data_IF_007603796584
#
_entry.id   IF_007603796584
#
_cell.length_a   1.000
_cell.length_b   1.000
_cell.length_c   1.000
_cell.angle_alpha   90.00
_cell.angle_beta   90.00
_cell.angle_gamma   90.00
#
_symmetry.space_group_name_H-M   'P 1'
#
loop_
_entity.id
_entity.type
_entity.pdbx_description
1 polymer ?
#
# COMPACT_ATOMS: atom_id res chain seq x y z
N UNK A 1 6.12 -2.96 9.84
CA UNK A 1 5.16 -2.83 10.75
C UNK A 1 5.71 -1.86 12.14
N UNK A 2 5.20 -1.04 12.05
CA UNK A 2 5.39 0.29 13.12
C UNK A 2 4.17 0.29 14.14
N UNK A 3 4.10 0.29 15.27
CA UNK A 3 3.10 0.03 16.55
C UNK A 3 3.81 1.63 16.54
N UNK A 4 2.66 2.23 17.11
CA UNK A 4 3.05 3.41 18.44
C UNK A 4 1.73 3.10 19.48
N UNK A 5 2.41 2.97 20.83
CA UNK A 5 1.55 3.98 21.55
C UNK A 5 1.69 5.02 21.37
N UNK A 6 0.13 5.79 21.51
CA UNK A 6 0.65 7.16 21.54
C UNK A 6 -0.33 8.02 22.89
N UNK A 7 0.44 8.17 24.12
CA UNK A 7 -0.56 8.83 25.11
C UNK A 7 -0.37 10.51 24.77
N UNK A 8 -1.65 10.60 24.78
CA UNK A 8 -2.23 11.85 25.14
C UNK A 8 -2.87 12.22 26.33
N UNK A 9 -1.87 13.06 27.40
CA UNK A 9 -2.55 13.28 28.18
C UNK A 9 -3.56 14.48 28.19
N UNK A 10 -4.72 14.34 28.84
CA UNK A 10 -5.35 15.40 28.79
C UNK A 10 -6.06 16.42 27.17
N UNK A 11 -6.81 16.54 26.95
CA UNK A 11 -7.89 17.26 26.20
C UNK A 11 -8.72 18.16 27.31
N UNK A 12 -8.66 19.28 26.81
CA UNK A 12 -9.38 20.67 27.69
C UNK A 12 -10.72 21.12 26.36
N UNK A 13 -11.77 20.70 27.64
CA UNK A 13 -13.29 21.68 26.49
C UNK A 13 -12.87 22.71 25.55
N UNK A 14 -12.35 22.55 24.39
CA UNK A 14 -12.47 23.65 23.48
C UNK A 14 -10.92 23.63 22.38
N UNK A 15 -10.60 22.36 22.30
CA UNK A 15 -9.67 22.34 21.64
C UNK A 15 -10.09 21.78 20.13
N UNK A 16 -9.97 22.84 18.96
CA UNK A 16 -10.27 22.51 17.85
C UNK A 16 -9.38 21.60 16.84
N UNK A 17 -9.60 20.65 16.34
CA UNK A 17 -8.74 19.91 15.81
C UNK A 17 -8.54 20.72 14.49
N UNK A 18 -7.76 20.83 14.37
CA UNK A 18 -7.10 21.62 12.68
C UNK A 18 -6.35 20.43 12.22
N UNK A 19 -7.19 19.72 11.60
CA UNK A 19 -6.44 18.39 10.74
C UNK A 19 -5.88 19.04 9.56
N UNK A 20 -4.50 19.66 9.08
CA UNK A 20 -3.65 20.07 8.23
C UNK A 20 -3.59 18.54 7.53
N UNK A 21 -4.50 18.91 6.22
CA UNK A 21 -3.90 17.66 5.43
C UNK A 21 -2.89 16.97 5.06
N UNK A 22 -1.87 18.13 5.27
CA UNK A 22 -0.22 18.32 4.32
C UNK A 22 0.63 17.55 5.52
N UNK A 23 -0.11 18.14 7.23
CA UNK A 23 1.51 17.90 7.83
C UNK A 23 1.72 16.66 8.77
N UNK A 24 0.26 16.53 9.02
CA UNK A 24 0.28 14.98 10.21
C UNK A 24 1.23 13.91 9.78
N UNK A 25 0.96 13.55 8.37
CA UNK A 25 1.29 12.24 8.32
C UNK A 25 3.12 12.38 7.61
N UNK A 26 3.57 14.15 7.68
CA UNK A 26 4.98 14.95 7.49
C UNK A 26 5.92 14.31 8.98
N UNK A 27 4.59 15.36 9.77
CA UNK A 27 5.70 15.27 11.22
C UNK A 27 5.95 13.72 11.73
N UNK A 28 4.89 13.39 11.82
CA UNK A 28 4.64 11.81 12.06
C UNK A 28 6.07 11.26 11.61
N UNK A 29 5.91 11.31 9.75
CA UNK A 29 7.46 10.57 9.33
C UNK A 29 8.71 10.93 9.78
N UNK A 30 8.64 11.90 10.10
CA UNK A 30 9.89 12.62 10.60
C UNK A 30 10.50 12.44 11.86
N UNK A 31 9.56 12.16 12.93
CA UNK A 31 9.59 11.73 13.93
C UNK A 31 9.83 10.19 14.16
N UNK A 32 9.39 9.33 13.43
CA UNK A 32 9.46 7.75 13.39
C UNK A 32 10.70 7.79 12.60
N UNK A 33 11.13 8.65 11.94
CA UNK A 33 12.65 8.58 11.30
C UNK A 33 13.66 8.94 12.27
N UNK A 34 13.26 9.29 12.90
CA UNK A 34 14.42 10.02 14.42
C UNK A 34 14.52 9.08 15.90
N UNK A 35 13.60 8.68 15.44
CA UNK A 35 13.57 6.98 16.61
C UNK A 35 13.94 5.74 16.37
N UNK A 36 15.19 5.17 15.38
CA UNK A 36 15.87 4.48 14.96
C UNK A 36 16.63 3.51 16.07
N UNK A 37 15.48 3.81 17.12
CA UNK A 37 16.03 2.31 18.11
C UNK A 37 15.54 0.99 17.42
N UNK A 38 16.02 0.06 17.79
CA UNK A 38 15.62 -1.69 17.26
C UNK A 38 14.03 -1.73 18.56
N UNK A 39 13.33 -1.03 18.01
CA UNK A 39 12.19 -1.33 18.85
C UNK A 39 11.85 -2.89 19.07
N UNK A 40 12.47 -3.51 20.25
CA UNK A 40 12.17 -4.96 20.47
C UNK A 40 10.47 -4.84 20.91
N UNK A 41 10.05 -5.89 19.66
CA UNK A 41 8.50 -6.05 20.36
C UNK A 41 8.08 -6.50 21.87
N UNK A 42 7.30 -5.54 22.43
CA UNK A 42 6.96 -5.81 23.80
C UNK A 42 6.11 -7.21 23.92
N UNK A 43 6.79 -7.31 25.17
CA UNK A 43 6.33 -9.17 25.54
C UNK A 43 5.46 -9.60 25.38
N UNK A 44 4.12 -9.01 25.41
CA UNK A 44 2.70 -9.37 25.08
C UNK A 44 2.69 -10.09 23.87
N UNK A 45 2.98 -8.84 22.83
CA UNK A 45 3.07 -9.37 21.48
C UNK A 45 4.24 -10.31 20.60
N UNK A 46 5.20 -10.82 21.62
CA UNK A 46 6.18 -11.19 20.89
C UNK A 46 5.56 -12.84 20.44
N UNK A 47 4.72 -13.35 21.22
CA UNK A 47 3.88 -14.75 19.93
C UNK A 47 3.53 -14.21 18.78
N UNK A 48 3.30 -13.12 18.52
CA UNK A 48 2.75 -12.83 16.96
C UNK A 48 3.70 -12.20 16.21
N UNK A 49 5.67 -12.36 16.73
CA UNK A 49 6.74 -11.83 15.95
C UNK A 49 6.66 -11.99 14.63
N UNK A 50 5.85 -12.99 14.16
CA UNK A 50 5.63 -13.25 12.49
C UNK A 50 5.45 -11.89 11.89
N UNK A 51 4.05 -11.09 12.73
CA UNK A 51 3.55 -10.47 11.69
C UNK A 51 4.05 -9.14 11.54
N UNK A 52 5.29 -8.47 12.63
CA UNK A 52 6.43 -7.81 12.66
C UNK A 52 7.34 -8.53 11.55
N UNK A 53 7.54 -9.21 11.43
CA UNK A 53 9.01 -9.89 10.44
C UNK A 53 8.88 -9.22 9.22
N UNK A 54 9.87 -8.78 8.71
CA UNK A 54 10.26 -8.26 7.02
C UNK A 54 10.35 -9.38 6.35
N UNK A 55 11.47 -10.26 6.75
CA UNK A 55 10.75 -11.28 5.67
C UNK A 55 10.23 -11.98 5.41
N UNK A 56 8.82 -12.29 6.44
CA UNK A 56 7.61 -13.05 6.66
C UNK A 56 6.60 -12.06 6.04
N UNK A 57 6.98 -10.83 5.59
CA UNK A 57 6.12 -9.97 4.73
C UNK A 57 6.49 -9.61 3.15
N UNK A 58 7.39 -10.33 2.86
CA UNK A 58 8.37 -10.52 1.29
C UNK A 58 7.81 -11.67 0.80
N UNK A 59 7.49 -12.66 1.27
CA UNK A 59 6.39 -14.37 0.61
C UNK A 59 6.00 -13.64 -0.38
N UNK A 60 5.36 -14.57 -1.69
CA UNK A 60 4.73 -14.45 -2.81
C UNK A 60 3.73 -14.56 -1.88
N UNK A 61 2.41 -13.60 -2.37
CA UNK A 61 1.10 -13.99 -1.65
C UNK A 61 -0.20 -15.28 -2.26
N UNK A 62 -0.25 -15.86 -1.62
CA UNK A 62 -1.40 -16.95 -2.19
C UNK A 62 -2.93 -16.53 -2.81
N UNK A 63 -3.05 -17.34 -3.56
CA UNK A 63 -4.56 -16.74 -4.82
C UNK A 63 -5.20 -16.48 -3.77
N UNK A 64 -6.60 -15.44 -4.26
CA UNK A 64 -7.87 -15.35 -3.44
C UNK A 64 -8.58 -15.01 -4.44
N UNK A 65 -9.98 -14.74 -4.12
CA UNK A 65 -10.66 -14.28 -5.09
C UNK A 65 -10.37 -12.89 -5.51
N UNK A 66 -10.31 -12.43 -4.57
CA UNK A 66 -10.19 -10.80 -4.63
C UNK A 66 -8.70 -10.45 -5.46
N UNK A 67 -8.52 -11.48 -6.05
CA UNK A 67 -7.07 -10.85 -7.11
C UNK A 67 -6.88 -9.95 -7.69
N UNK A 68 -6.59 -9.27 -7.80
CA UNK A 68 -6.43 -7.25 -8.55
C UNK A 68 -6.72 -7.74 -9.75
N UNK A 69 -8.16 -7.60 -10.73
CA UNK A 69 -8.54 -7.69 -12.01
C UNK A 69 -8.31 -6.54 -12.92
N UNK A 70 -8.06 -6.73 -14.31
CA UNK A 70 -7.93 -5.04 -14.86
C UNK A 70 -8.99 -6.15 -15.96
N UNK A 71 -9.90 -5.56 -16.11
CA UNK A 71 -10.64 -5.17 -16.96
C UNK A 71 -10.66 -4.19 -17.93
N UNK A 72 -10.19 -4.40 -19.20
CA UNK A 72 -10.31 -3.62 -20.33
C UNK A 72 -11.81 -3.42 -20.77
N UNK A 73 -11.53 -2.08 -21.39
CA UNK A 73 -12.87 -1.71 -22.17
C UNK A 73 -13.39 -2.48 -23.52
N UNK A 74 -14.49 -2.42 -24.27
CA UNK A 74 -14.20 -3.67 -25.18
C UNK A 74 -13.36 -2.71 -26.89
N UNK A 75 -13.09 -1.69 -26.86
CA UNK A 75 -12.66 -0.71 -27.59
C UNK A 75 -11.46 -0.40 -27.17
N UNK A 76 -10.52 -1.65 -26.42
CA UNK A 76 -9.33 -1.09 -25.59
C UNK A 76 -8.51 -1.78 -27.21
N UNK A 77 -7.33 -0.96 -27.36
CA UNK A 77 -6.39 -1.19 -28.53
C UNK A 77 -5.45 -2.69 -28.34
N UNK A 78 -5.62 -3.65 -29.39
CA UNK A 78 -4.64 -4.51 -28.95
C UNK A 78 -3.06 -5.03 -28.95
N UNK A 79 -2.19 -3.47 -28.74
CA UNK A 79 -0.85 -2.76 -28.07
C UNK A 79 -1.52 -1.58 -27.61
N UNK A 80 -0.29 -1.40 -26.94
CA UNK A 80 -0.04 -0.02 -25.90
C UNK A 80 1.50 -0.28 -25.86
N UNK A 81 2.26 0.29 -26.62
CA UNK A 81 3.71 0.64 -26.60
C UNK A 81 3.87 1.46 -25.97
N UNK A 82 4.90 2.23 -25.42
CA UNK A 82 5.68 3.05 -24.71
C UNK A 82 7.01 3.57 -25.35
N UNK A 83 7.64 4.65 -24.61
CA UNK A 83 9.10 5.10 -25.15
C UNK A 83 9.40 4.62 -23.83
N UNK A 84 11.10 3.80 -24.13
CA UNK A 84 11.62 3.76 -22.88
C UNK A 84 12.71 5.32 -21.96
N UNK A 85 12.38 5.79 -21.14
CA UNK A 85 13.22 6.99 -20.96
C UNK A 85 14.53 6.47 -20.66
N UNK A 86 15.59 7.68 -20.95
CA UNK A 86 16.77 7.08 -20.85
C UNK A 86 17.12 7.07 -19.49
N UNK A 87 17.70 6.70 -18.59
CA UNK A 87 18.36 6.18 -17.16
C UNK A 87 20.32 6.48 -17.43
N UNK A 88 20.26 7.56 -15.55
CA UNK A 88 21.30 7.67 -15.45
C UNK A 88 22.25 6.73 -15.10
N UNK A 89 23.53 6.20 -14.91
CA UNK A 89 24.16 5.52 -14.36
C UNK A 89 23.80 4.93 -13.05
N UNK A 90 23.57 5.93 -12.04
CA UNK A 90 23.02 5.37 -10.97
C UNK A 90 21.34 4.57 -10.63
N UNK A 91 20.47 5.31 -11.75
CA UNK A 91 19.86 4.82 -11.79
C UNK A 91 19.53 3.59 -12.90
N UNK A 92 20.13 3.37 -13.61
CA UNK A 92 20.32 1.81 -14.45
C UNK A 92 21.30 0.41 -13.05
N UNK A 93 22.13 1.00 -12.25
CA UNK A 93 22.55 0.08 -10.99
C UNK A 93 21.23 -0.02 -9.98
N UNK A 94 20.17 0.71 -9.66
CA UNK A 94 19.24 0.61 -8.96
C UNK A 94 18.12 -0.11 -9.70
N UNK A 95 17.67 -0.25 -11.16
CA UNK A 95 16.93 -0.57 -11.89
C UNK A 95 17.19 -2.42 -11.61
N UNK A 96 18.84 -2.44 -12.37
CA UNK A 96 19.10 -3.86 -12.05
C UNK A 96 18.94 -4.69 -10.55
N UNK A 97 19.18 -3.79 -9.89
CA UNK A 97 19.13 -3.99 -8.49
C UNK A 97 17.68 -4.28 -7.99
N UNK A 98 16.55 -3.39 -8.56
CA UNK A 98 14.82 -3.79 -8.27
C UNK A 98 14.51 -4.96 -9.00
N UNK A 99 15.36 -4.88 -10.11
CA UNK A 99 14.39 -6.12 -11.39
C UNK A 99 15.04 -7.42 -10.67
N UNK A 100 16.05 -7.77 -10.34
CA UNK A 100 16.75 -8.83 -9.60
C UNK A 100 15.98 -9.13 -8.19
N UNK A 101 15.65 -8.31 -7.37
CA UNK A 101 14.84 -8.35 -6.09
C UNK A 101 13.71 -8.81 -6.46
N UNK A 102 13.07 -8.53 -7.57
CA UNK A 102 11.58 -8.50 -7.59
C UNK A 102 11.32 -9.95 -8.20
N UNK A 103 12.50 -10.40 -9.13
CA UNK A 103 11.89 -11.78 -9.67
C UNK A 103 12.43 -13.07 -8.96
N UNK A 104 13.65 -12.40 -8.06
CA UNK A 104 13.92 -13.50 -6.85
C UNK A 104 12.58 -13.49 -5.84
N UNK A 105 11.73 -12.76 -5.64
CA UNK A 105 10.51 -12.81 -4.58
C UNK A 105 9.37 -13.28 -6.04
N UNK A 106 9.59 -13.71 -6.90
CA UNK A 106 8.41 -13.86 -8.10
C UNK A 106 7.00 -12.82 -8.11
N UNK A 107 8.08 -11.86 -7.78
CA UNK A 107 6.69 -10.39 -8.29
C UNK A 107 6.52 -10.07 -9.31
N UNK A 108 7.89 -9.88 -10.29
CA UNK A 108 7.74 -10.20 -11.57
C UNK A 108 8.45 -11.10 -12.22
N UNK A 109 8.06 -11.06 -13.75
CA UNK A 109 8.44 -12.02 -14.54
C UNK A 109 8.76 -11.57 -15.72
N UNK A 110 9.62 -12.16 -16.43
CA UNK A 110 10.02 -11.86 -18.29
C UNK A 110 8.38 -11.96 -19.35
N UNK A 111 8.20 -10.80 -19.68
CA UNK A 111 6.75 -10.69 -20.89
C UNK A 111 7.23 -11.16 -22.14
N UNK A 112 6.40 -11.23 -22.76
CA UNK A 112 6.17 -11.41 -24.27
C UNK A 112 4.65 -10.24 -24.58
N UNK A 113 4.18 -9.15 -23.35
CA UNK A 113 2.89 -8.90 -23.53
C UNK A 113 3.06 -7.86 -25.03
N UNK A 114 2.16 -7.79 -26.07
CA UNK A 114 1.78 -6.56 -26.80
C UNK A 114 1.49 -5.13 -25.78
N UNK A 115 1.51 -5.21 -24.77
CA UNK A 115 1.21 -3.94 -23.49
C UNK A 115 2.34 -3.29 -23.27
N UNK A 116 3.06 -2.36 -23.24
CA UNK A 116 3.68 -2.07 -22.25
C UNK A 116 3.82 -0.39 -21.87
N UNK A 117 4.11 -0.63 -20.19
CA UNK A 117 3.90 0.63 -19.58
C UNK A 117 5.26 1.28 -19.36
N UNK A 118 5.33 2.71 -19.47
CA UNK A 118 7.02 2.85 -19.12
C UNK A 118 7.16 2.92 -17.93
N UNK A 119 8.67 3.27 -17.45
CA UNK A 119 9.29 2.96 -15.98
C UNK A 119 10.33 4.44 -16.01
N UNK A 120 9.89 4.83 -15.09
CA UNK A 120 11.05 5.78 -14.64
C UNK A 120 11.10 6.09 -12.90
N UNK A 121 11.89 6.56 -12.54
CA UNK A 121 12.49 6.97 -11.32
C UNK A 121 11.81 8.38 -10.89
N UNK A 122 11.38 8.33 -9.73
CA UNK A 122 11.16 9.47 -8.94
C UNK A 122 12.02 9.41 -7.75
N UNK A 123 12.55 10.70 -7.08
CA UNK A 123 13.14 10.92 -5.99
C UNK A 123 12.66 11.00 -4.83
N UNK A 124 13.19 10.93 -3.86
CA UNK A 124 11.94 11.19 -2.33
C UNK A 124 12.57 12.64 -2.00
N UNK A 125 12.12 13.20 -1.21
CA UNK A 125 12.85 13.86 -0.16
C UNK A 125 14.24 13.87 0.54
N UNK A 126 14.25 12.11 1.14
CA UNK A 126 15.49 11.33 1.74
C UNK A 126 16.76 11.31 0.44
N UNK A 127 16.17 12.03 -1.05
CA UNK A 127 17.17 11.49 -2.09
C UNK A 127 16.99 9.89 -2.70
N UNK A 128 16.36 8.98 -2.09
CA UNK A 128 16.29 7.50 -2.24
C UNK A 128 15.36 7.48 -4.10
N UNK A 129 16.08 6.64 -4.51
CA UNK A 129 15.17 6.46 -5.82
C UNK A 129 13.87 5.85 -5.27
N UNK A 130 12.65 6.15 -6.01
CA UNK A 130 11.19 5.19 -5.91
C UNK A 130 11.24 4.88 -8.05
N UNK A 131 11.05 3.82 -8.05
CA UNK A 131 10.89 3.33 -8.88
C UNK A 131 9.12 3.52 -9.36
N UNK A 132 8.94 3.87 -10.41
CA UNK A 132 7.42 3.90 -10.54
C UNK A 132 7.12 3.63 -12.28
N UNK A 133 5.45 2.77 -12.01
CA UNK A 133 5.55 2.26 -13.77
C UNK A 133 4.14 3.84 -14.28
N UNK A 134 4.16 4.03 -15.19
CA UNK A 134 3.29 4.99 -15.53
C UNK A 134 2.70 4.05 -16.25
N UNK A 135 1.12 3.48 -15.72
CA UNK A 135 0.06 2.96 -15.87
C UNK A 135 -0.87 3.79 -16.50
N UNK A 136 -0.76 5.44 -17.10
CA UNK A 136 -2.11 6.07 -17.22
C UNK A 136 -2.97 5.98 -18.54
N UNK A 137 -1.85 5.20 -19.98
CA UNK A 137 -2.31 4.59 -20.86
C UNK A 137 -3.14 3.34 -20.57
N UNK A 138 -2.73 2.69 -19.70
CA UNK A 138 -3.30 1.42 -19.69
C UNK A 138 -4.80 1.53 -18.77
N UNK A 139 -4.72 2.63 -17.51
CA UNK A 139 -5.83 3.11 -16.84
C UNK A 139 -7.06 3.94 -17.75
N UNK A 140 -6.44 4.37 -19.12
CA UNK A 140 -7.41 5.20 -19.38
C UNK A 140 -8.62 3.75 -19.94
N UNK A 141 -7.85 3.30 -20.60
CA UNK A 141 -8.70 1.67 -20.84
C UNK A 141 -9.16 0.24 -20.12
N UNK A 142 -9.08 0.56 -18.90
CA UNK A 142 -9.58 -0.13 -17.84
C UNK A 142 -10.85 0.33 -17.43
N UNK A 143 -11.54 -0.80 -17.04
CA UNK A 143 -12.69 -0.44 -16.70
C UNK A 143 -12.51 -0.11 -15.33
N UNK A 144 -13.40 1.28 -14.61
CA UNK A 144 -12.97 1.51 -13.26
C UNK A 144 -13.54 0.48 -11.66
N UNK A 145 -13.47 0.22 -10.93
CA UNK A 145 -13.73 -0.11 -10.11
C UNK A 145 -14.74 0.81 -9.29
N UNK A 146 -15.74 0.50 -8.74
CA UNK A 146 -16.55 1.07 -8.31
C UNK A 146 -16.50 1.47 -6.82
N UNK A 147 -15.71 0.00 -6.39
CA UNK A 147 -15.48 -0.04 -4.66
C UNK A 147 -15.65 1.08 -3.80
N UNK A 148 -16.66 1.57 -2.63
CA UNK A 148 -16.29 2.25 -2.24
C UNK A 148 -15.56 2.83 -0.86
N UNK A 149 -14.47 3.82 -1.33
CA UNK A 149 -13.54 4.18 0.00
C UNK A 149 -14.11 4.95 0.68
N UNK A 150 -13.19 4.95 1.89
CA UNK A 150 -14.10 5.49 3.02
C UNK A 150 -13.92 6.65 3.08
N UNK A 151 -15.18 7.29 3.37
CA UNK A 151 -15.08 8.93 3.68
C UNK A 151 -14.30 9.40 5.06
N UNK A 152 -13.08 10.26 4.50
CA UNK A 152 -12.30 10.30 5.53
C UNK A 152 -12.90 11.84 6.59
N UNK A 153 -14.47 12.24 6.19
CA UNK A 153 -14.72 12.99 7.22
C UNK A 153 -15.88 12.15 8.42
N UNK A 154 -16.62 11.37 7.60
CA UNK A 154 -17.11 9.96 8.68
C UNK A 154 -15.98 9.40 9.26
N UNK A 155 -14.90 8.72 9.28
CA UNK A 155 -13.69 8.61 9.90
C UNK A 155 -13.48 9.41 11.16
N UNK A 156 -13.34 11.02 10.45
CA UNK A 156 -12.67 11.81 11.77
C UNK A 156 -13.84 11.95 12.65
N UNK A 157 -15.10 12.10 12.28
CA UNK A 157 -16.54 11.98 13.42
C UNK A 157 -16.38 10.64 13.90
N UNK A 158 -16.27 10.02 13.90
CA UNK A 158 -16.00 8.32 14.74
C UNK A 158 -15.12 8.15 15.17
N UNK A 159 -14.00 9.10 15.30
CA UNK A 159 -12.59 9.38 16.31
C UNK A 159 -13.45 10.14 17.80
N UNK A 160 -14.21 10.89 17.09
CA UNK A 160 -14.68 11.73 18.88
C UNK A 160 -15.26 11.40 19.62
N UNK A 161 -14.45 11.38 20.88
CA UNK A 161 -14.37 10.68 22.37
C UNK A 161 -13.70 9.38 22.90
N UNK A 162 -12.82 8.95 21.59
CA UNK A 162 -11.83 7.88 21.44
C UNK A 162 -10.79 8.88 22.44
N UNK A 163 -9.72 7.81 22.90
CA UNK A 163 -8.98 8.54 24.11
C UNK A 163 -7.26 8.03 23.82
N UNK A 164 -7.79 6.62 22.99
CA UNK A 164 -6.70 5.82 23.10
C UNK A 164 -6.51 5.05 21.50
N UNK A 165 -5.14 5.32 21.15
CA UNK A 165 -4.96 5.37 19.66
C UNK A 165 -3.85 4.16 19.40
N UNK A 166 -4.20 3.11 18.11
CA UNK A 166 -2.90 2.35 17.72
C UNK A 166 -3.22 2.49 16.08
N UNK A 167 -2.28 3.29 15.90
CA UNK A 167 -1.70 2.43 14.50
C UNK A 167 -1.36 1.15 13.59
N UNK A 168 -1.71 0.57 13.12
CA UNK A 168 -1.05 -0.12 12.16
C UNK A 168 -0.40 0.43 10.95
N UNK A 169 0.27 0.40 10.32
CA UNK A 169 0.46 0.24 8.69
C UNK A 169 0.69 -1.01 7.82
N UNK A 170 0.41 -0.92 7.07
CA UNK A 170 0.40 -2.76 6.44
C UNK A 170 1.95 -2.48 5.31
N UNK A 171 2.85 -3.31 5.50
CA UNK A 171 4.16 -3.17 5.17
C UNK A 171 3.90 -4.51 3.65
N UNK A 172 4.31 -3.27 2.69
CA UNK A 172 4.63 -4.07 1.38
C UNK A 172 3.11 -4.49 0.95
N UNK A 173 1.51 -3.87 1.24
CA UNK A 173 0.51 -4.01 1.11
C UNK A 173 0.13 -4.73 -0.22
N UNK A 174 0.18 -3.42 -1.15
CA UNK A 174 0.11 -3.87 -2.86
C UNK A 174 0.45 -4.81 -3.03
N UNK A 175 1.74 -5.69 -2.41
CA UNK A 175 2.49 -6.67 -2.80
C UNK A 175 1.94 -8.02 -2.64
N UNK A 176 1.11 -7.52 -1.06
CA UNK A 176 0.68 -9.02 -0.77
C UNK A 176 -0.84 -9.04 -1.76
N UNK A 177 -1.03 -8.62 -2.68
CA UNK A 177 -1.98 -8.84 -4.01
C UNK A 177 -2.03 -9.28 -5.00
N UNK A 178 -2.69 -10.22 -5.75
CA UNK A 178 -1.71 -10.66 -6.67
C UNK A 178 -2.78 -10.28 -7.82
N UNK A 179 -2.45 -9.95 -8.56
CA UNK A 179 -3.06 -9.74 -10.02
C UNK A 179 -3.75 -10.90 -10.26
N UNK A 180 -4.93 -10.91 -10.97
CA UNK A 180 -5.56 -11.66 -11.72
C UNK A 180 -5.38 -13.08 -12.60
N UNK A 181 -5.02 -14.20 -12.43
CA UNK A 181 -4.46 -15.09 -13.58
C UNK A 181 -4.80 -14.64 -14.72
N UNK A 182 -4.00 -14.69 -15.40
CA UNK A 182 -4.25 -14.04 -16.92
C UNK A 182 -4.54 -12.20 -17.51
N UNK A 183 -4.40 -11.49 -16.73
CA UNK A 183 -4.37 -10.40 -16.40
C UNK A 183 -2.88 -9.51 -16.16
N UNK A 184 -2.24 -10.27 -15.97
CA UNK A 184 -0.60 -9.66 -15.57
C UNK A 184 -0.17 -9.16 -16.66
N UNK A 185 0.04 -9.80 -17.85
CA UNK A 185 0.25 -9.33 -19.43
C UNK A 185 -0.37 -7.67 -19.96
N UNK A 186 -1.47 -7.57 -18.90
CA UNK A 186 -1.82 -5.95 -19.34
C UNK A 186 -1.35 -5.09 -18.19
N UNK A 187 -0.51 -5.37 -17.35
CA UNK A 187 0.66 -4.37 -16.50
C UNK A 187 1.60 -4.65 -17.01
N UNK A 188 1.92 -5.16 -18.05
CA UNK A 188 3.80 -5.34 -18.40
C UNK A 188 4.27 -3.86 -18.63
N UNK A 189 5.13 -3.70 -18.08
CA UNK A 189 6.46 -2.51 -18.41
C UNK A 189 7.77 -2.70 -18.75
N UNK A 190 8.05 -1.69 -19.31
CA UNK A 190 8.92 -1.47 -20.31
C UNK A 190 10.40 -1.33 -19.82
N UNK A 191 11.70 -1.68 -20.15
CA UNK A 191 12.58 -1.03 -19.03
C UNK A 191 13.94 -1.23 -20.52
N UNK A 192 14.85 -0.65 -19.88
CA UNK A 192 16.58 -0.72 -20.55
C UNK A 192 16.97 -1.97 -20.30
N UNK A 193 16.59 -3.00 -19.59
CA UNK A 193 16.87 -4.45 -19.32
C UNK A 193 15.94 -5.48 -19.79
N UNK A 194 14.72 -4.89 -20.47
CA UNK A 194 13.75 -5.91 -20.83
C UNK A 194 12.60 -5.75 -20.53
N UNK A 195 11.69 -6.52 -20.64
CA UNK A 195 9.50 -6.06 -20.95
C UNK A 195 9.55 -7.34 -19.55
N UNK A 196 9.10 -6.89 -18.78
CA UNK A 196 8.23 -7.47 -17.59
C UNK A 196 7.00 -7.32 -17.56
N UNK A 197 6.49 -8.42 -16.65
CA UNK A 197 5.32 -7.93 -15.92
C UNK A 197 4.94 -8.21 -14.62
N UNK A 198 3.77 -7.73 -13.72
CA UNK A 198 4.03 -7.98 -12.56
C UNK A 198 2.71 -9.14 -12.34
N UNK A 199 3.58 -10.00 -11.01
CA UNK A 199 2.54 -11.25 -10.34
C UNK A 199 1.38 -10.40 -9.15
N UNK A 200 2.07 -9.28 -8.66
CA UNK A 200 1.61 -8.53 -8.00
C UNK A 200 0.95 -7.45 -8.16
N UNK A 201 0.12 -6.68 -7.51
CA UNK A 201 -0.09 -5.07 -7.09
C UNK A 201 1.00 -3.90 -7.45
N UNK A 202 0.86 -3.42 -8.61
CA UNK A 202 1.76 -2.42 -8.26
C UNK A 202 1.35 -0.70 -7.85
N UNK A 203 2.07 -0.08 -7.86
CA UNK A 203 1.58 1.43 -7.27
C UNK A 203 1.20 2.16 -9.20
N UNK A 204 -0.04 2.75 -9.07
CA UNK A 204 -0.38 3.78 -10.26
C UNK A 204 -1.27 2.69 -11.22
N UNK A 205 -1.74 1.70 -10.63
CA UNK A 205 -2.71 0.32 -11.54
C UNK A 205 -4.03 1.52 -10.81
N UNK A 206 -5.05 1.76 -11.64
CA UNK A 206 -6.35 2.74 -11.40
C UNK A 206 -7.55 2.01 -9.97
N UNK A 207 -7.31 0.72 -10.28
CA UNK A 207 -8.24 -0.04 -9.45
C UNK A 207 -7.73 -0.30 -7.67
N UNK A 208 -6.17 -0.71 -8.17
CA UNK A 208 -5.14 -0.83 -6.99
C UNK A 208 -6.07 -0.91 -5.56
N UNK A 209 -6.53 0.89 -5.25
CA UNK A 209 -6.78 1.36 -4.31
C UNK A 209 -8.15 0.55 -3.78
N UNK A 210 -8.97 0.51 -4.63
CA UNK A 210 -10.35 -0.35 -4.60
C UNK A 210 -9.88 -1.31 -4.50
N UNK A 211 -9.77 -2.52 -4.77
CA UNK A 211 -9.20 -3.43 -4.56
C UNK A 211 -8.66 -3.84 -3.20
N UNK A 212 -7.37 -2.92 -3.02
CA UNK A 212 -6.41 -3.17 -1.50
C UNK A 212 -7.73 -3.42 -0.41
N UNK A 213 -8.12 -1.70 -0.59
CA UNK A 213 -9.51 -1.42 0.29
C UNK A 213 -10.65 -2.87 0.52
N UNK A 214 -10.59 -3.41 -0.47
CA UNK A 214 -11.85 -4.55 -0.13
C UNK A 214 -11.25 -5.59 0.26
N UNK A 215 -9.93 -6.14 -0.01
CA UNK A 215 -9.46 -6.95 1.08
C UNK A 215 -9.26 -7.12 2.62
N UNK A 216 -9.06 -5.46 2.39
CA UNK A 216 -8.76 -5.01 3.88
C UNK A 216 -9.79 -5.16 4.64
N UNK A 217 -11.25 -4.71 4.16
CA UNK A 217 -12.32 -4.63 4.26
C UNK A 217 -13.14 -6.68 5.21
N UNK A 218 -12.75 -7.07 3.79
CA UNK A 218 -12.78 -8.52 4.21
C UNK A 218 -12.26 -9.18 5.20
N UNK A 219 -10.81 -8.56 5.10
CA UNK A 219 -10.37 -9.34 6.41
C UNK A 219 -10.61 -8.99 7.53
N UNK A 220 -11.14 -8.02 7.83
CA UNK A 220 -11.17 -7.32 8.90
C UNK A 220 -12.75 -7.18 9.38
N UNK A 221 -13.57 -7.47 8.39
CA UNK A 221 -14.78 -7.47 8.90
C UNK A 221 -15.24 -8.56 9.68
N UNK A 222 -14.75 -9.25 10.63
CA UNK A 222 -15.22 -10.02 11.71
C UNK A 222 -14.83 -9.01 12.80
N UNK A 223 -13.68 -8.44 12.88
CA UNK A 223 -13.73 -7.56 13.79
C UNK A 223 -14.30 -6.26 13.89
N UNK A 224 -14.57 -5.64 13.24
CA UNK A 224 -15.25 -4.67 12.82
C UNK A 224 -16.97 -4.73 13.14
N UNK A 225 -16.99 -5.91 12.64
CA UNK A 225 -18.65 -6.66 13.40
C UNK A 225 -18.69 -6.71 14.82
N UNK A 226 -17.32 -6.92 15.19
CA UNK A 226 -17.27 -7.25 16.59
C UNK A 226 -16.99 -5.89 17.95
N UNK A 227 -16.39 -5.46 16.98
CA UNK A 227 -16.15 -4.14 17.75
C UNK A 227 -16.27 -2.80 16.95
N UNK A 228 -17.50 -2.33 16.84
CA UNK A 228 -18.09 -1.49 15.75
C UNK A 228 -17.24 -0.33 16.44
N UNK A 229 -17.26 0.83 15.60
CA UNK A 229 -16.66 2.32 15.43
C UNK A 229 -15.23 2.30 16.49
N UNK A 230 -14.42 0.73 16.11
CA UNK A 230 -13.16 1.12 17.38
C UNK A 230 -11.97 0.51 16.07
N UNK A 231 -12.40 -0.14 15.02
CA UNK A 231 -11.53 -0.05 13.56
C UNK A 231 -11.76 0.36 12.91
N UNK A 232 -10.79 1.27 12.30
CA UNK A 232 -10.70 2.09 11.13
C UNK A 232 -9.90 1.50 10.24
N UNK A 233 -10.24 1.48 8.98
CA UNK A 233 -9.14 0.93 7.51
C UNK A 233 -9.21 1.53 6.42
N UNK A 234 -8.32 2.66 5.90
CA UNK A 234 -8.17 3.19 5.41
C UNK A 234 -6.83 2.67 4.14
N UNK A 235 -7.39 1.92 3.18
CA UNK A 235 -6.38 1.60 2.13
C UNK A 235 -5.28 0.27 3.02
N UNK A 236 -3.79 0.75 3.41
CA UNK A 236 -2.69 0.30 3.99
C UNK A 236 -2.70 0.67 5.81
N UNK A 237 -3.47 2.04 6.03
CA UNK A 237 -3.60 2.03 7.50
C UNK A 237 -4.73 1.39 8.52
N UNK A 238 -4.51 0.84 9.24
CA UNK A 238 -5.47 0.60 10.18
C UNK A 238 -5.02 1.52 11.54
N UNK A 239 -6.51 1.80 11.85
CA UNK A 239 -6.50 2.65 12.97
C UNK A 239 -7.36 2.06 14.16
N UNK A 240 -7.03 1.24 15.63
CA UNK A 240 -7.64 1.27 16.36
C UNK A 240 -7.40 2.58 17.62
N UNK A 241 -9.27 2.97 17.76
CA UNK A 241 -9.30 3.67 18.66
C UNK A 241 -10.59 3.34 19.48
N UNK A 242 -10.06 3.33 20.61
CA UNK A 242 -11.06 3.25 21.82
C UNK A 242 -11.48 3.77 22.80
N UNK A 243 -12.48 4.51 23.47
CA UNK A 243 -12.26 5.06 25.13
C UNK A 243 -11.30 4.75 25.86
N UNK A 244 -11.44 5.66 27.00
CA UNK A 244 -10.70 5.73 27.78
C UNK A 244 -10.65 4.43 28.87
N UNK A 245 -10.53 3.27 28.13
CA UNK A 245 -10.24 1.65 28.73
C UNK A 245 -9.30 1.00 28.19
N UNK A 246 -8.23 0.37 29.12
CA UNK A 246 -6.99 -0.44 28.38
C UNK A 246 -7.66 -1.37 28.05
N UNK A 247 -8.13 -1.87 28.71
CA UNK A 247 -9.00 -3.56 28.56
C UNK A 247 -9.53 -3.88 27.37
N UNK A 248 -10.52 -2.40 26.70
CA UNK A 248 -10.80 -2.45 25.29
C UNK A 248 -10.05 -2.64 24.64
N UNK A 249 -8.81 -1.78 24.33
CA UNK A 249 -7.92 -1.40 23.60
C UNK A 249 -7.37 -2.58 23.75
#
# INVERSE_FOLDING_TARGET
>A
MHSRLVWTSEWEEGDEIIINRTNFAQEWAIEANQNKHLETIPEEYQRHAKVFSETEAQRFPPTREDDHAINLKPDAPSTLDCKIYPLNPTETDALAKWIKEHLDKCYIRLSKSPYAAPFFFIKKKDGTLRLVQDYRALNAWTVRDVYPLPDITSLTRNLAGKCLFTKFDVRWGYHNVRIRDGDQWKAAFKTPLGLFEPMVMLFGQCNAPATFQHVMDRILQPLKLKYPYMIFVYMDDILIATPNDPTLH
#
